data_IF_652474346914
#
_entry.id   IF_652474346914
#
_cell.length_a   1.000
_cell.length_b   1.000
_cell.length_c   1.000
_cell.angle_alpha   90.00
_cell.angle_beta   90.00
_cell.angle_gamma   90.00
#
_symmetry.space_group_name_H-M   'P 1'
#
loop_
_entity.id
_entity.type
_entity.pdbx_description
1 polymer ?
#
# COMPACT_ATOMS: atom_id res chain seq x y z
N UNK A 1 16.85 -16.97 -0.98
CA UNK A 1 17.10 -15.39 -0.38
C UNK A 1 17.76 -14.60 -2.10
N UNK A 2 17.25 -14.08 -3.29
CA UNK A 2 17.76 -14.09 -4.39
C UNK A 2 18.64 -12.49 -4.29
N UNK A 3 18.80 -11.94 -3.48
CA UNK A 3 20.45 -10.97 -2.92
C UNK A 3 20.17 -9.84 -4.26
N UNK A 4 19.10 -9.81 -4.95
CA UNK A 4 19.61 -9.17 -5.75
C UNK A 4 19.10 -7.72 -5.87
N UNK A 5 18.41 -7.10 -4.91
CA UNK A 5 17.96 -5.71 -4.39
C UNK A 5 16.58 -5.18 -4.50
N UNK A 6 15.63 -6.20 -4.84
CA UNK A 6 14.25 -5.85 -5.03
C UNK A 6 13.89 -5.54 -3.91
N UNK A 7 13.88 -5.71 -3.07
CA UNK A 7 13.02 -5.51 -1.85
C UNK A 7 13.54 -3.70 -1.44
N UNK A 8 15.27 -4.02 -1.40
CA UNK A 8 15.64 -2.62 -1.45
C UNK A 8 15.03 -1.28 -2.29
N UNK A 9 15.06 -2.05 -3.56
CA UNK A 9 14.45 -0.96 -4.75
C UNK A 9 13.03 -0.78 -4.36
N UNK A 10 11.73 -1.57 -4.20
CA UNK A 10 10.94 -1.41 -3.50
C UNK A 10 10.56 -0.37 -2.67
N UNK A 11 11.22 -0.70 -1.55
CA UNK A 11 11.24 0.21 -0.33
C UNK A 11 11.62 1.58 -0.72
N UNK A 12 12.82 1.97 -1.33
CA UNK A 12 13.02 3.04 -1.97
C UNK A 12 11.70 3.98 -2.91
N UNK A 13 11.20 3.06 -3.52
CA UNK A 13 10.44 4.01 -3.96
C UNK A 13 8.88 4.44 -3.28
N UNK A 14 8.76 3.28 -2.60
CA UNK A 14 7.21 3.34 -1.36
C UNK A 14 7.92 4.31 -0.29
N UNK A 15 8.85 4.55 -0.10
CA UNK A 15 9.25 5.83 0.78
C UNK A 15 9.56 4.94 2.27
N UNK A 16 9.89 3.71 2.04
CA UNK A 16 9.85 2.65 3.61
C UNK A 16 11.78 3.26 3.75
N UNK A 17 12.50 3.34 2.81
CA UNK A 17 13.84 3.15 2.28
C UNK A 17 14.22 4.30 2.10
N UNK A 18 14.89 5.14 2.69
CA UNK A 18 15.88 6.78 2.13
C UNK A 18 16.89 5.95 0.88
N UNK A 19 17.00 6.72 -0.25
CA UNK A 19 18.27 6.53 -1.08
C UNK A 19 19.39 7.18 -0.79
N UNK A 20 20.50 6.48 -0.92
CA UNK A 20 21.72 7.05 -0.23
C UNK A 20 21.86 8.35 -1.55
N UNK A 21 22.11 8.09 -2.54
CA UNK A 21 22.34 8.84 -3.50
C UNK A 21 20.98 9.09 -4.87
N UNK A 22 21.14 10.00 -5.82
CA UNK A 22 20.09 10.23 -6.18
C UNK A 22 18.67 10.31 -6.46
N UNK A 23 18.13 10.63 -6.97
CA UNK A 23 16.21 11.00 -7.23
C UNK A 23 15.67 10.00 -7.81
N UNK A 24 14.19 10.21 -6.96
CA UNK A 24 13.45 9.06 -7.11
C UNK A 24 11.90 9.67 -7.07
N UNK A 25 11.36 10.13 -8.49
CA UNK A 25 10.14 10.64 -8.97
C UNK A 25 9.30 9.74 -9.89
N UNK A 26 7.59 10.23 -9.44
CA UNK A 26 7.00 9.04 -9.90
C UNK A 26 6.07 10.53 -10.61
N UNK A 27 5.87 10.58 -11.69
CA UNK A 27 4.90 11.52 -12.23
C UNK A 27 5.69 12.69 -12.18
N UNK A 28 4.94 14.00 -11.55
CA UNK A 28 5.43 15.04 -11.24
C UNK A 28 5.87 15.34 -9.96
N UNK A 29 5.84 14.19 -8.85
CA UNK A 29 5.53 13.96 -7.76
C UNK A 29 7.30 13.65 -6.67
N UNK A 30 8.17 14.61 -6.47
CA UNK A 30 9.49 14.22 -6.03
C UNK A 30 9.57 13.60 -4.57
N UNK A 31 8.85 14.36 -3.42
CA UNK A 31 8.35 14.08 -2.51
C UNK A 31 7.89 12.98 -2.06
N UNK A 32 8.41 12.61 -0.90
CA UNK A 32 7.97 11.41 -0.25
C UNK A 32 6.39 11.27 0.10
N UNK A 33 5.72 12.17 0.34
CA UNK A 33 4.19 12.72 1.24
C UNK A 33 3.37 12.68 -0.55
N UNK A 34 3.69 12.76 -1.62
CA UNK A 34 3.11 13.17 -2.81
C UNK A 34 3.14 11.84 -3.36
N UNK A 35 4.80 11.29 -3.77
CA UNK A 35 4.48 10.02 -4.11
C UNK A 35 3.72 9.26 -3.68
N UNK A 36 3.38 8.79 -2.16
CA UNK A 36 2.93 7.80 -1.40
C UNK A 36 1.53 7.84 -1.76
N UNK A 37 0.78 9.31 -2.22
CA UNK A 37 -0.62 9.09 -3.06
C UNK A 37 -0.51 8.57 -4.26
N UNK A 38 0.13 8.62 -4.86
CA UNK A 38 -0.15 8.00 -6.70
C UNK A 38 0.42 6.46 -6.20
N UNK A 39 1.15 5.91 -5.22
CA UNK A 39 1.04 4.19 -5.17
C UNK A 39 0.71 3.26 -4.15
N UNK A 40 0.48 2.19 -4.62
CA UNK A 40 0.39 1.35 -3.12
C UNK A 40 1.27 0.19 -2.85
N UNK A 41 1.89 0.06 -1.89
CA UNK A 41 2.76 -1.24 -1.76
C UNK A 41 2.43 -2.22 -0.90
N UNK A 42 2.47 -3.26 -1.20
CA UNK A 42 2.35 -4.71 -0.79
C UNK A 42 3.77 -5.71 -0.48
N UNK A 43 4.12 -5.57 1.17
CA UNK A 43 5.46 -6.10 1.02
C UNK A 43 5.72 -7.66 0.93
N UNK A 44 6.37 -7.75 1.33
CA UNK A 44 6.73 -9.32 1.00
C UNK A 44 6.31 -10.28 2.43
N UNK A 45 6.15 -9.43 3.40
CA UNK A 45 5.29 -9.94 4.68
C UNK A 45 4.25 -9.67 4.60
N UNK A 46 3.17 -10.69 5.60
CA UNK A 46 1.66 -10.41 5.65
C UNK A 46 1.60 -8.69 6.64
N UNK A 47 1.40 -8.17 5.90
CA UNK A 47 0.49 -6.71 6.51
C UNK A 47 -0.50 -7.15 7.22
N UNK A 48 -0.99 -7.79 7.84
CA UNK A 48 -2.24 -8.33 8.63
C UNK A 48 -2.29 -7.98 9.94
N UNK A 49 -3.58 -7.49 10.43
CA UNK A 49 -3.61 -7.15 11.90
C UNK A 49 -4.42 -8.14 12.36
N UNK A 50 -4.16 -8.88 13.16
CA UNK A 50 -4.56 -10.15 13.69
C UNK A 50 -5.59 -10.00 14.63
N UNK A 51 -6.14 -8.98 14.94
CA UNK A 51 -7.11 -8.62 15.94
C UNK A 51 -8.41 -8.22 15.15
N UNK A 52 -8.33 -7.70 13.78
CA UNK A 52 -9.05 -7.51 12.98
C UNK A 52 -9.58 -8.32 12.07
N UNK A 53 -10.93 -8.83 11.47
CA UNK A 53 -11.87 -9.08 10.35
C UNK A 53 -10.82 -8.81 8.87
N UNK A 54 -11.18 -9.17 7.77
CA UNK A 54 -10.65 -8.75 6.65
C UNK A 54 -11.90 -7.50 6.49
N UNK A 55 -13.04 -7.40 7.10
CA UNK A 55 -13.92 -5.83 6.92
C UNK A 55 -13.11 -4.82 7.76
N UNK A 56 -12.96 -5.35 8.63
CA UNK A 56 -12.76 -4.18 9.70
C UNK A 56 -11.24 -3.52 9.34
N UNK A 57 -10.40 -4.52 8.48
CA UNK A 57 -8.92 -4.09 8.29
C UNK A 57 -8.96 -3.04 7.30
N UNK A 58 -10.15 -3.53 6.24
CA UNK A 58 -10.12 -3.30 5.05
C UNK A 58 -10.76 -1.13 5.29
N UNK A 59 -11.93 -1.37 6.55
CA UNK A 59 -12.52 0.01 6.81
C UNK A 59 -11.44 0.73 7.36
N UNK A 60 -10.25 0.07 8.16
CA UNK A 60 -9.52 0.75 8.84
C UNK A 60 -8.59 1.77 7.75
N UNK A 61 -8.01 1.11 7.03
CA UNK A 61 -7.34 1.58 5.88
C UNK A 61 -8.06 2.75 4.96
N UNK A 62 -9.37 2.24 5.10
CA UNK A 62 -10.33 3.36 4.31
C UNK A 62 -10.25 4.47 4.82
N UNK A 63 -10.99 4.26 6.34
CA UNK A 63 -10.93 5.67 6.62
C UNK A 63 -9.57 6.31 6.78
N UNK A 64 -8.37 5.64 7.29
CA UNK A 64 -6.99 6.22 7.42
C UNK A 64 -7.06 6.98 6.20
N UNK A 65 -6.87 6.83 5.11
CA UNK A 65 -6.63 6.90 3.68
C UNK A 65 -8.03 8.05 2.95
N UNK A 66 -8.98 8.65 4.18
CA UNK A 66 -10.26 9.13 3.68
C UNK A 66 -11.06 8.86 2.62
N UNK A 67 -10.73 7.84 2.29
CA UNK A 67 -12.05 6.59 1.00
C UNK A 67 -13.40 7.45 1.46
N UNK A 68 -13.96 8.07 0.42
CA UNK A 68 -15.35 8.21 0.10
C UNK A 68 -16.34 7.07 -0.31
N UNK A 69 -17.24 6.35 0.47
CA UNK A 69 -18.18 5.47 0.19
C UNK A 69 -17.43 4.20 0.19
N UNK A 70 -16.54 4.45 1.57
CA UNK A 70 -15.81 2.95 1.62
C UNK A 70 -16.85 1.37 1.67
N UNK A 71 -17.87 1.67 2.41
CA UNK A 71 -18.79 -0.29 2.37
C UNK A 71 -18.79 -0.47 0.67
N UNK A 72 -19.15 0.51 -0.11
CA UNK A 72 -19.46 0.23 -1.36
C UNK A 72 -18.34 -0.30 -2.05
N UNK A 73 -17.17 0.28 -1.89
CA UNK A 73 -15.62 0.17 -2.55
C UNK A 73 -15.25 -0.91 -2.04
N UNK A 74 -15.25 -1.45 -0.68
CA UNK A 74 -15.07 -2.48 0.16
C UNK A 74 -15.70 -3.99 -0.46
N UNK A 75 -16.90 -3.42 -0.50
CA UNK A 75 -17.57 -4.90 -0.82
C UNK A 75 -17.04 -4.94 -2.78
N UNK A 76 -16.69 -4.17 -3.47
CA UNK A 76 -16.49 -4.12 -4.23
C UNK A 76 -14.57 -5.14 -4.82
N UNK A 77 -14.16 -4.53 -3.93
CA UNK A 77 -12.46 -4.84 -3.61
C UNK A 77 -12.85 -6.80 -3.16
N UNK A 78 -13.46 -6.93 -2.33
CA UNK A 78 -14.11 -8.39 -1.60
C UNK A 78 -14.35 -9.25 -2.49
N UNK A 79 -15.26 -9.12 -3.63
CA UNK A 79 -15.92 -9.37 -4.80
C UNK A 79 -15.06 -9.88 -5.42
N UNK A 80 -13.77 -9.05 -5.77
CA UNK A 80 -12.81 -8.81 -6.71
C UNK A 80 -11.62 -10.03 -6.07
N UNK A 81 -11.57 -10.53 -5.29
CA UNK A 81 -11.09 -10.81 -4.94
C UNK A 81 -11.08 -12.32 -3.97
N UNK A 82 -12.96 -12.64 -4.49
CA UNK A 82 -13.45 -13.98 -4.21
C UNK A 82 -13.83 -13.36 -2.52
N UNK A 83 -13.58 -12.86 -2.09
CA UNK A 83 -13.71 -12.80 -0.91
C UNK A 83 -15.48 -12.64 -0.03
N UNK A 84 -16.07 -12.71 -0.45
CA UNK A 84 -17.53 -12.47 -0.34
C UNK A 84 -17.78 -13.32 0.34
N UNK A 85 -19.05 -13.51 1.44
CA UNK A 85 -19.67 -14.71 2.32
C UNK A 85 -20.22 -15.28 1.48
#
# INVERSE_FOLDING_TARGET
HNGAGKSTMFGMISGIIAPTEGRIQIMDAENITDRQKLIGYCPQYNAIFPLLTVSEHLEFFARLKGVKEWVKKGEEVLAMLGMTE
#
